data_IF_935093523514
#
_entry.id   IF_935093523514
#
_cell.length_a   1.000
_cell.length_b   1.000
_cell.length_c   1.000
_cell.angle_alpha   90.00
_cell.angle_beta   90.00
_cell.angle_gamma   90.00
#
_symmetry.space_group_name_H-M   'P 1'
#
loop_
_entity.id
_entity.type
_entity.pdbx_description
1 polymer ?
#
# COMPACT_ATOMS: atom_id res chain seq x y z
N UNK A 1 32.38 -4.94 -6.32
CA UNK A 1 31.73 -4.52 -7.73
C UNK A 1 30.81 -3.34 -6.94
N UNK A 2 31.24 -1.71 -7.06
CA UNK A 2 30.31 -0.66 -6.25
C UNK A 2 29.38 -0.14 -7.92
N UNK A 3 28.26 -0.07 -7.98
CA UNK A 3 27.46 0.14 -8.36
C UNK A 3 27.14 2.04 -8.77
N UNK A 4 28.04 2.93 -9.72
CA UNK A 4 27.82 3.67 -9.58
C UNK A 4 26.19 4.19 -10.51
N UNK A 5 25.38 5.00 -10.22
CA UNK A 5 23.93 4.97 -10.53
C UNK A 5 23.69 6.55 -10.79
N UNK A 6 24.33 7.07 -12.19
CA UNK A 6 24.26 8.53 -13.07
C UNK A 6 23.24 8.05 -13.62
N UNK A 7 21.89 9.37 -12.70
CA UNK A 7 20.43 9.06 -13.20
C UNK A 7 21.10 10.26 -14.82
N UNK A 8 20.90 10.04 -16.14
CA UNK A 8 20.30 10.66 -16.78
C UNK A 8 18.70 11.48 -16.99
N UNK A 9 18.42 12.69 -16.65
CA UNK A 9 17.35 13.21 -16.60
C UNK A 9 16.74 13.27 -18.23
N UNK A 10 15.89 12.72 -18.69
CA UNK A 10 14.82 12.91 -19.89
C UNK A 10 14.78 14.46 -20.20
N UNK A 11 14.83 15.17 -21.21
CA UNK A 11 14.99 16.46 -21.82
C UNK A 11 13.91 16.34 -21.82
N UNK A 12 13.02 17.75 -21.76
CA UNK A 12 11.79 18.02 -21.74
C UNK A 12 11.59 18.69 -23.40
N UNK A 13 10.59 17.63 -24.04
CA UNK A 13 9.87 18.14 -25.01
C UNK A 13 9.27 19.40 -25.52
N UNK A 14 9.89 20.48 -25.91
CA UNK A 14 8.94 21.62 -25.93
C UNK A 14 7.56 20.97 -26.79
N UNK A 15 6.50 21.35 -26.44
CA UNK A 15 4.94 21.88 -27.33
C UNK A 15 5.30 23.31 -27.64
N UNK A 16 5.22 23.49 -29.08
CA UNK A 16 4.67 24.54 -30.11
C UNK A 16 3.48 24.73 -29.68
N UNK A 17 3.06 26.39 -28.86
CA UNK A 17 1.77 27.08 -29.07
C UNK A 17 1.12 27.22 -30.06
N UNK A 18 -0.56 26.84 -30.30
CA UNK A 18 -1.18 27.09 -31.83
C UNK A 18 -2.62 27.28 -30.41
N UNK A 19 -3.91 28.26 -30.45
CA UNK A 19 -4.67 28.63 -29.49
C UNK A 19 -5.89 28.08 -30.64
N UNK A 20 -7.21 27.29 -29.69
CA UNK A 20 -8.50 26.94 -30.57
C UNK A 20 -8.99 26.45 -29.11
N UNK A 21 -10.24 27.50 -28.78
CA UNK A 21 -11.17 27.68 -27.68
C UNK A 21 -11.29 26.85 -26.65
N UNK A 22 -11.46 27.27 -25.52
CA UNK A 22 -12.01 26.98 -23.93
C UNK A 22 -13.19 26.41 -24.52
N UNK A 23 -13.55 24.72 -24.05
CA UNK A 23 -14.55 25.19 -23.59
C UNK A 23 -14.54 25.53 -21.72
N UNK A 24 -15.31 26.18 -21.06
CA UNK A 24 -14.92 26.62 -19.74
C UNK A 24 -15.76 25.21 -19.52
N UNK A 25 -14.51 23.96 -18.94
CA UNK A 25 -14.78 22.77 -18.01
C UNK A 25 -14.68 23.42 -16.98
N UNK A 26 -15.16 24.25 -16.40
CA UNK A 26 -15.14 24.34 -15.15
C UNK A 26 -14.92 23.37 -14.04
N UNK A 27 -14.24 22.86 -13.60
CA UNK A 27 -13.63 21.52 -12.77
C UNK A 27 -14.21 21.11 -11.83
N UNK A 28 -15.47 21.22 -12.12
CA UNK A 28 -16.18 20.81 -10.67
C UNK A 28 -16.38 19.15 -10.39
N UNK A 29 -14.69 18.90 -10.10
CA UNK A 29 -14.73 17.65 -9.49
C UNK A 29 -15.22 18.03 -7.75
N UNK A 30 -16.38 17.46 -7.40
CA UNK A 30 -16.74 17.59 -6.08
C UNK A 30 -15.64 17.95 -5.13
N UNK A 31 -15.53 19.00 -4.84
CA UNK A 31 -14.73 19.55 -3.60
C UNK A 31 -15.36 19.11 -2.31
N UNK A 32 -14.42 17.63 -2.01
CA UNK A 32 -14.78 17.36 -0.56
C UNK A 32 -14.89 18.15 0.39
N UNK A 33 -16.04 18.55 0.47
CA UNK A 33 -16.20 19.57 1.73
C UNK A 33 -15.57 18.65 2.96
N UNK A 34 -14.48 19.31 3.54
CA UNK A 34 -13.96 19.25 4.75
C UNK A 34 -14.64 19.17 6.09
N UNK A 35 -15.67 18.52 6.14
CA UNK A 35 -16.60 18.39 7.79
C UNK A 35 -15.69 17.57 8.31
N UNK A 36 -14.43 18.12 9.14
CA UNK A 36 -14.26 17.76 10.13
C UNK A 36 -14.79 17.16 11.24
N UNK A 37 -15.57 16.62 11.28
CA UNK A 37 -16.21 15.24 12.20
C UNK A 37 -14.77 14.73 12.73
N UNK A 38 -14.78 15.19 14.36
CA UNK A 38 -13.95 14.56 14.64
C UNK A 38 -13.52 13.03 15.25
N UNK A 39 -14.40 12.45 14.26
CA UNK A 39 -14.20 10.62 14.15
C UNK A 39 -13.18 9.92 14.16
N UNK A 40 -12.11 10.09 13.67
CA UNK A 40 -11.10 9.55 13.54
C UNK A 40 -10.10 9.89 12.40
N UNK A 41 -8.50 10.28 12.33
CA UNK A 41 -8.11 10.47 11.81
C UNK A 41 -8.11 10.17 10.52
N UNK A 42 -8.03 10.94 9.52
CA UNK A 42 -7.85 10.34 8.00
C UNK A 42 -6.63 10.86 7.04
N UNK A 43 -5.71 10.07 6.57
CA UNK A 43 -5.91 8.64 6.92
C UNK A 43 -5.59 7.92 8.01
N UNK A 44 -5.67 6.46 8.14
CA UNK A 44 -5.52 5.66 9.33
C UNK A 44 -4.79 4.72 9.16
N UNK A 45 -3.39 4.52 10.03
CA UNK A 45 -2.84 3.68 10.24
C UNK A 45 -3.07 2.52 10.68
N UNK A 46 -3.08 1.24 10.42
CA UNK A 46 -2.64 0.13 11.14
C UNK A 46 -1.87 -0.81 10.77
N UNK A 47 -1.41 -1.78 11.56
CA UNK A 47 -0.56 -2.95 11.61
C UNK A 47 -1.41 -4.29 11.19
N UNK A 48 -1.33 -5.09 9.97
CA UNK A 48 -1.82 -6.37 9.91
C UNK A 48 -0.90 -7.17 10.25
N UNK A 49 -1.34 -8.08 11.54
CA UNK A 49 -0.27 -8.68 12.21
C UNK A 49 -0.13 -10.28 11.74
N UNK A 50 -1.13 -10.77 10.26
CA UNK A 50 -0.66 -12.22 10.06
C UNK A 50 0.16 -11.96 8.33
N UNK A 51 0.44 -10.89 8.62
CA UNK A 51 1.12 -10.25 6.81
C UNK A 51 2.33 -9.23 7.59
N UNK A 52 2.75 -8.64 8.83
CA UNK A 52 3.56 -7.90 9.22
C UNK A 52 3.78 -6.53 8.07
N UNK A 53 2.69 -6.21 7.46
CA UNK A 53 2.38 -4.81 6.66
C UNK A 53 1.66 -4.11 7.22
N UNK A 54 1.74 -2.78 7.02
CA UNK A 54 0.83 -1.56 7.47
C UNK A 54 0.13 -2.03 6.73
N UNK A 55 -1.00 -0.66 6.89
CA UNK A 55 -2.71 -1.05 5.82
C UNK A 55 -2.46 0.81 6.69
N UNK A 56 -2.85 1.53 5.23
CA UNK A 56 -3.14 2.61 5.07
C UNK A 56 -5.07 2.87 4.50
N UNK A 57 -5.91 3.10 5.71
CA UNK A 57 -7.07 3.41 5.54
C UNK A 57 -7.34 4.68 5.30
N UNK A 58 -8.23 5.47 3.87
CA UNK A 58 -8.50 6.13 3.62
C UNK A 58 -10.50 6.33 4.17
N UNK A 59 -10.39 7.19 4.43
CA UNK A 59 -12.13 7.58 4.58
C UNK A 59 -12.91 8.39 3.81
N UNK A 60 -14.48 8.25 3.72
CA UNK A 60 -15.32 9.26 3.31
C UNK A 60 -15.26 10.12 3.94
N UNK A 61 -16.27 11.13 4.10
CA UNK A 61 -17.05 11.82 4.40
C UNK A 61 -17.94 11.05 5.37
N UNK A 62 -18.83 9.96 5.41
CA UNK A 62 -19.19 9.68 6.38
C UNK A 62 -18.60 8.86 7.02
N UNK A 63 -17.39 8.11 7.32
CA UNK A 63 -16.30 8.15 8.03
C UNK A 63 -15.94 6.66 7.58
N UNK A 64 -16.78 6.14 6.67
CA UNK A 64 -16.36 4.98 6.03
C UNK A 64 -15.04 4.54 4.94
N UNK A 65 -14.46 3.25 5.49
CA UNK A 65 -13.43 2.69 4.15
C UNK A 65 -13.87 2.95 2.84
N UNK A 66 -12.92 4.41 2.21
CA UNK A 66 -13.15 4.27 0.95
C UNK A 66 -12.19 3.81 0.07
N UNK A 67 -11.06 3.90 0.46
CA UNK A 67 -9.99 3.45 0.31
C UNK A 67 -8.95 2.51 1.03
N UNK A 68 -7.74 1.46 0.46
CA UNK A 68 -7.03 1.53 1.53
C UNK A 68 -5.73 1.03 0.35
N UNK A 69 -4.61 1.35 1.12
CA UNK A 69 -3.30 0.81 0.90
C UNK A 69 -2.04 -0.58 1.44
N UNK A 70 -2.22 -1.45 1.32
CA UNK A 70 -2.83 -2.26 0.27
C UNK A 70 -4.51 -2.95 0.24
N UNK A 71 -4.62 -2.62 -0.93
CA UNK A 71 -6.29 -3.34 -1.14
C UNK A 71 -6.58 -4.72 -0.33
N UNK A 72 -7.56 -5.22 -0.72
CA UNK A 72 -8.35 -5.88 -0.15
C UNK A 72 -7.77 -7.29 -0.61
N UNK A 73 -7.75 -6.89 -2.02
CA UNK A 73 -7.30 -8.31 -3.29
C UNK A 73 -5.95 -8.10 -2.98
N UNK A 74 -5.04 -7.01 -2.74
CA UNK A 74 -3.57 -7.48 -2.82
C UNK A 74 -2.94 -8.29 -1.70
N UNK A 75 -4.08 -7.44 -0.17
CA UNK A 75 -3.88 -8.45 1.24
C UNK A 75 -4.15 -10.01 1.02
N UNK A 76 -5.30 -10.33 0.17
CA UNK A 76 -5.51 -11.55 0.01
C UNK A 76 -4.47 -12.43 -1.43
N UNK A 77 -3.65 -11.81 -2.01
CA UNK A 77 -2.89 -12.32 -2.92
C UNK A 77 -1.37 -12.61 -1.80
N UNK A 78 -0.92 -11.48 -0.94
CA UNK A 78 -0.27 -11.18 -0.30
C UNK A 78 -0.25 -12.70 0.98
N UNK A 79 -1.59 -12.89 1.53
CA UNK A 79 -1.88 -13.72 2.54
C UNK A 79 -1.75 -15.32 2.08
N UNK A 80 -1.92 -16.04 0.37
CA UNK A 80 -2.01 -16.52 -0.49
C UNK A 80 -0.51 -16.90 -0.50
N UNK A 81 0.39 -16.31 -0.85
CA UNK A 81 2.15 -16.27 -1.19
C UNK A 81 2.60 -16.27 0.13
N UNK A 82 2.42 -15.81 1.55
CA UNK A 82 2.91 -16.37 2.97
C UNK A 82 2.17 -18.21 3.40
N UNK A 83 1.32 -18.34 2.85
CA UNK A 83 0.70 -19.51 3.27
C UNK A 83 1.81 -21.05 2.31
N UNK A 84 1.93 -19.89 0.95
CA UNK A 84 2.70 -21.08 0.43
C UNK A 84 4.42 -21.18 0.97
N UNK A 85 4.75 -19.95 1.46
CA UNK A 85 6.11 -19.98 1.97
C UNK A 85 6.37 -20.51 3.06
N UNK A 86 5.25 -20.92 4.05
CA UNK A 86 5.18 -21.64 5.07
C UNK A 86 6.09 -22.87 4.75
N UNK A 87 7.15 -22.78 5.47
CA UNK A 87 8.05 -24.40 4.70
C UNK A 87 7.85 -25.12 6.34
N UNK A 88 7.51 -26.40 5.88
CA UNK A 88 7.16 -27.47 7.24
C UNK A 88 8.52 -27.13 8.31
N UNK A 89 8.00 -26.81 9.20
CA UNK A 89 8.72 -26.73 10.51
C UNK A 89 9.14 -27.86 10.38
N UNK A 90 10.67 -28.29 10.52
CA UNK A 90 10.86 -29.34 11.29
C UNK A 90 10.58 -29.73 12.21
N UNK A 91 9.84 -30.86 12.64
CA UNK A 91 9.27 -31.24 14.06
C UNK A 91 10.55 -31.40 14.37
N UNK A 92 10.82 -30.82 15.51
CA UNK A 92 11.85 -30.78 16.84
C UNK A 92 11.76 -32.54 17.05
N UNK A 93 12.72 -33.02 16.69
CA UNK A 93 12.97 -34.75 16.99
C UNK A 93 13.29 -34.50 18.82
N UNK A 94 11.98 -34.91 19.60
CA UNK A 94 11.70 -35.87 20.46
C UNK A 94 13.05 -35.70 21.19
N UNK A 95 13.55 -35.46 22.31
CA UNK A 95 14.57 -35.58 22.95
C UNK A 95 15.12 -37.06 23.22
N UNK A 96 16.13 -37.24 22.40
CA UNK A 96 17.03 -38.42 23.02
C UNK A 96 17.60 -38.35 24.42
N UNK A 97 17.09 -38.78 25.59
CA UNK A 97 17.89 -38.32 26.86
C UNK A 97 18.98 -39.22 26.75
N UNK A 98 20.65 -38.53 26.99
CA UNK A 98 21.55 -39.16 26.89
C UNK A 98 21.97 -40.70 27.70
N UNK A 99 22.00 -41.82 26.77
CA UNK A 99 22.14 -43.53 27.94
C UNK A 99 23.81 -43.06 28.74
N UNK A 100 23.73 -42.58 29.66
CA UNK A 100 24.90 -42.90 30.43
C UNK A 100 25.13 -43.95 30.85
N UNK A 101 26.91 -44.27 30.44
CA UNK A 101 27.57 -45.21 30.97
C UNK A 101 27.49 -46.66 32.26
#
# INVERSE_FOLDING_TARGET
>A
MPIDMTIRGIGAVPRPPEPVARPDIASTGPAVSAHADAAKPNPSLRIDPALGLVVIEFRDTDGRVANSIPTEHQLEAYRSHAATQAHPTPASPKGVAPAKD
#
